data_IF_034028665531
#
_entry.id   IF_034028665531
#
_cell.length_a   1.000
_cell.length_b   1.000
_cell.length_c   1.000
_cell.angle_alpha   90.00
_cell.angle_beta   90.00
_cell.angle_gamma   90.00
#
_symmetry.space_group_name_H-M   'P 1'
#
loop_
_entity.id
_entity.type
_entity.pdbx_description
1 polymer ?
#
# COMPACT_ATOMS: atom_id res chain seq x y z
N UNK A 1 5.69 -0.02 -2.39
CA UNK A 1 5.29 0.77 -3.15
C UNK A 1 5.11 -0.13 -4.71
N UNK A 2 4.20 -1.26 -4.97
CA UNK A 2 4.17 -1.70 -5.99
C UNK A 2 3.41 -1.35 -7.41
N UNK A 3 4.33 -0.82 -8.14
CA UNK A 3 2.90 -0.57 -9.17
C UNK A 3 2.27 -1.83 -9.90
N UNK A 4 1.55 -2.66 -9.97
CA UNK A 4 0.32 -3.33 -10.13
C UNK A 4 0.97 -2.65 -12.04
N UNK A 5 2.14 -3.11 -12.49
CA UNK A 5 2.00 -2.89 -13.79
C UNK A 5 1.20 -3.95 -14.73
N UNK A 6 -0.62 -4.25 -14.57
CA UNK A 6 -1.19 -4.64 -15.75
C UNK A 6 -0.85 -4.06 -16.65
N UNK A 7 -0.55 -4.30 -18.03
CA UNK A 7 -0.31 -3.76 -19.62
C UNK A 7 1.22 -3.50 -18.90
N UNK A 8 2.38 -4.14 -19.29
CA UNK A 8 3.11 -4.01 -19.97
C UNK A 8 2.99 -3.74 -21.27
N UNK A 9 2.49 -2.70 -22.00
CA UNK A 9 2.35 -2.87 -23.40
C UNK A 9 3.58 -2.90 -24.45
N UNK A 10 4.75 -3.26 -24.11
CA UNK A 10 5.76 -3.48 -24.81
C UNK A 10 6.47 -4.73 -24.79
N UNK A 11 5.24 -5.88 -24.55
CA UNK A 11 5.43 -7.34 -24.84
C UNK A 11 4.61 -7.04 -26.07
N UNK A 12 3.32 -6.61 -26.36
CA UNK A 12 2.25 -6.60 -27.28
C UNK A 12 2.19 -5.44 -28.14
N UNK A 13 3.62 -4.74 -28.55
CA UNK A 13 3.81 -3.56 -29.49
C UNK A 13 2.70 -2.30 -28.95
N UNK A 14 1.87 -2.47 -28.13
CA UNK A 14 0.52 -1.52 -27.79
C UNK A 14 0.87 -0.42 -26.91
N UNK A 15 2.22 0.18 -27.03
CA UNK A 15 2.54 1.73 -26.06
C UNK A 15 1.46 3.01 -26.33
N UNK A 16 0.71 2.66 -27.43
CA UNK A 16 -0.43 3.38 -27.65
C UNK A 16 -1.51 3.76 -27.52
N UNK A 17 -1.73 2.62 -26.63
CA UNK A 17 -3.05 2.40 -25.59
C UNK A 17 -3.05 3.42 -24.60
N UNK A 18 -4.18 4.45 -23.98
CA UNK A 18 -4.27 5.22 -23.12
C UNK A 18 -4.15 4.53 -21.53
N UNK A 19 -3.65 5.26 -20.98
CA UNK A 19 -3.22 4.45 -19.56
C UNK A 19 -3.45 5.59 -18.62
N UNK A 20 -4.72 5.47 -17.62
CA UNK A 20 -5.06 5.75 -16.25
C UNK A 20 -4.01 5.55 -15.25
N UNK A 21 -3.60 6.34 -14.63
CA UNK A 21 -3.25 5.84 -13.14
C UNK A 21 -4.34 6.58 -12.34
N UNK A 22 -4.33 5.79 -11.19
CA UNK A 22 -5.19 6.19 -9.94
C UNK A 22 -5.12 5.35 -8.56
N UNK A 23 -5.11 5.91 -7.76
CA UNK A 23 -4.02 5.76 -6.52
C UNK A 23 -5.40 4.59 -5.97
N UNK A 24 -6.92 4.41 -6.17
CA UNK A 24 -7.66 3.18 -5.88
C UNK A 24 -7.40 2.30 -6.42
N UNK A 25 -6.17 2.03 -7.25
CA UNK A 25 -6.07 0.41 -8.10
C UNK A 25 -4.81 0.24 -7.20
N UNK A 26 -3.72 0.92 -6.07
CA UNK A 26 -3.61 0.49 -5.16
C UNK A 26 -2.82 -0.75 -4.65
N UNK A 27 -2.10 -1.07 -4.17
CA UNK A 27 -2.10 -2.28 -3.22
C UNK A 27 -2.43 -2.03 -1.85
N UNK A 28 -3.26 -2.80 -1.11
CA UNK A 28 -3.50 -2.54 0.09
C UNK A 28 -2.74 -1.68 1.28
N UNK A 29 -3.16 -0.98 2.03
CA UNK A 29 -1.54 0.04 3.07
C UNK A 29 -1.68 -0.59 4.27
N UNK A 30 -0.42 -1.43 4.64
CA UNK A 30 -0.15 -2.36 5.62
C UNK A 30 0.59 -1.27 6.54
N UNK A 31 -0.07 0.04 6.60
CA UNK A 31 0.27 0.78 8.01
C UNK A 31 1.49 0.74 8.36
N UNK A 32 2.08 1.00 10.04
CA UNK A 32 3.08 0.58 10.34
C UNK A 32 3.47 -0.79 10.04
N UNK A 33 3.13 -1.85 9.28
CA UNK A 33 4.07 -2.84 9.07
C UNK A 33 4.69 -3.16 7.58
N UNK A 34 4.47 -1.55 7.13
CA UNK A 34 5.57 -1.29 5.98
C UNK A 34 6.83 -1.28 6.35
N UNK A 35 7.44 -1.75 5.03
CA UNK A 35 8.95 -1.84 5.24
C UNK A 35 9.88 -2.96 6.51
N UNK A 36 8.80 -3.93 7.66
CA UNK A 36 8.93 -4.44 8.46
C UNK A 36 9.35 -5.70 8.27
N UNK A 37 10.45 -6.26 8.55
CA UNK A 37 10.60 -7.60 8.06
C UNK A 37 9.72 -8.70 9.16
N UNK A 38 9.49 -9.50 8.40
CA UNK A 38 8.10 -10.40 8.56
C UNK A 38 8.41 -11.00 9.56
N UNK A 39 9.48 -12.06 9.71
CA UNK A 39 9.79 -12.38 10.67
C UNK A 39 10.08 -12.12 12.33
N UNK A 40 10.90 -10.64 12.31
CA UNK A 40 10.68 -10.23 13.50
C UNK A 40 9.19 -9.56 13.71
N UNK A 41 8.62 -9.00 12.82
CA UNK A 41 6.87 -8.87 13.10
C UNK A 41 5.88 -9.87 13.45
N UNK A 42 6.74 -10.83 13.35
CA UNK A 42 5.86 -12.16 13.53
C UNK A 42 6.42 -12.42 15.17
N UNK A 43 7.71 -12.72 15.41
CA UNK A 43 8.38 -12.56 16.68
C UNK A 43 7.50 -11.28 17.68
N UNK A 44 7.41 -10.03 17.53
CA UNK A 44 6.46 -8.89 17.56
C UNK A 44 5.49 -9.32 18.45
N UNK A 45 4.73 -9.95 17.09
CA UNK A 45 3.14 -9.60 17.42
C UNK A 45 2.46 -11.12 17.35
N UNK A 46 2.92 -12.00 16.94
CA UNK A 46 2.92 -13.40 16.92
C UNK A 46 2.71 -14.11 15.41
N UNK A 47 2.08 -14.87 15.52
CA UNK A 47 2.39 -15.90 13.93
C UNK A 47 0.76 -15.40 13.33
N UNK A 48 -0.66 -15.78 14.37
CA UNK A 48 -1.96 -15.99 14.10
C UNK A 48 -2.22 -14.19 14.47
N UNK A 49 -1.87 -13.03 14.72
CA UNK A 49 -2.10 -11.64 14.84
C UNK A 49 -1.34 -11.43 13.42
N UNK A 50 -0.10 -11.54 12.60
CA UNK A 50 0.14 -11.08 11.01
C UNK A 50 -0.51 -12.14 10.45
N UNK A 51 -1.13 -13.03 10.65
CA UNK A 51 -2.47 -14.16 9.79
C UNK A 51 -3.69 -13.14 9.48
N UNK A 52 -3.91 -12.75 10.59
CA UNK A 52 -5.01 -11.80 10.54
C UNK A 52 -5.10 -11.19 10.01
N UNK A 53 -4.15 -9.97 10.44
CA UNK A 53 -4.23 -8.68 9.37
C UNK A 53 -3.69 -8.91 7.88
N UNK A 54 -3.26 -10.53 7.68
CA UNK A 54 -2.77 -10.11 6.05
C UNK A 54 -3.94 -11.18 5.43
N UNK A 55 -4.68 -11.99 6.36
CA UNK A 55 -6.03 -12.31 5.14
C UNK A 55 -7.38 -11.77 5.78
N UNK A 56 -7.79 -11.22 7.19
CA UNK A 56 -8.61 -10.84 7.47
C UNK A 56 -9.17 -9.58 6.01
N UNK A 57 -10.58 -9.97 6.30
CA UNK A 57 -11.31 -8.37 5.43
C UNK A 57 -11.44 -7.45 5.59
N UNK A 58 -11.70 -7.37 6.71
CA UNK A 58 -12.19 -6.41 7.90
C UNK A 58 -11.46 -5.47 9.31
N UNK A 59 -10.59 -6.40 9.20
CA UNK A 59 -9.24 -6.10 10.41
C UNK A 59 -8.20 -5.66 9.47
N UNK A 60 -7.97 -4.63 9.92
CA UNK A 60 -6.24 -3.68 9.34
C UNK A 60 -5.57 -3.66 10.30
N UNK A 61 -4.26 -3.49 10.03
CA UNK A 61 -2.77 -3.80 10.54
C UNK A 61 -2.69 -2.43 11.53
N UNK A 62 -2.24 -2.16 12.42
CA UNK A 62 -1.71 -0.46 13.11
C UNK A 62 -1.92 0.42 12.44
N UNK A 63 -2.17 1.25 12.45
CA UNK A 63 -1.64 3.15 11.54
C UNK A 63 -0.67 3.42 11.52
N UNK A 64 -0.08 3.44 10.45
CA UNK A 64 0.84 4.49 10.56
C UNK A 64 0.82 6.01 10.56
N UNK A 65 1.60 6.27 11.69
CA UNK A 65 1.45 7.87 12.08
C UNK A 65 1.51 8.92 10.63
N UNK A 66 0.27 9.51 10.28
CA UNK A 66 0.30 10.55 9.67
C UNK A 66 1.74 11.47 9.20
N UNK A 67 2.29 11.83 10.09
CA UNK A 67 3.46 12.91 10.75
C UNK A 67 4.94 11.82 10.22
N UNK A 68 4.83 9.99 9.71
CA UNK A 68 5.82 9.82 10.03
C UNK A 68 6.66 10.08 8.53
N UNK A 69 7.56 10.07 8.56
CA UNK A 69 8.73 10.26 7.10
C UNK A 69 8.13 9.69 5.67
N UNK A 70 7.80 8.20 6.26
CA UNK A 70 7.45 6.81 5.06
C UNK A 70 6.10 7.18 4.61
N UNK A 71 5.29 8.18 5.30
CA UNK A 71 3.59 8.19 5.30
C UNK A 71 3.59 9.11 3.69
N UNK A 72 2.19 7.95 3.23
CA UNK A 72 1.88 8.52 1.85
C UNK A 72 1.58 9.97 1.87
N UNK A 73 0.98 10.35 2.63
CA UNK A 73 0.77 11.71 3.05
C UNK A 73 1.77 12.66 2.61
N UNK A 74 3.10 12.33 2.42
CA UNK A 74 4.33 12.57 2.05
C UNK A 74 4.94 12.59 1.23
N UNK A 75 4.00 11.98 -0.29
CA UNK A 75 4.26 11.45 -1.01
C UNK A 75 4.04 12.29 -2.12
N UNK A 76 4.99 13.16 -3.11
CA UNK A 76 3.94 14.04 -4.28
C UNK A 76 2.86 13.80 -4.84
N UNK A 77 3.24 12.12 -5.44
CA UNK A 77 2.10 11.18 -5.88
C UNK A 77 0.95 11.73 -5.77
N UNK A 78 0.25 11.62 -4.46
CA UNK A 78 -0.80 12.12 -3.63
C UNK A 78 -1.08 13.47 -3.51
N UNK A 79 -0.45 14.65 -3.77
CA UNK A 79 -0.52 16.00 -3.43
C UNK A 79 -2.03 16.77 -3.99
N UNK A 80 -2.53 15.88 -5.10
CA UNK A 80 -3.52 16.30 -5.61
C UNK A 80 -4.82 15.58 -4.97
N UNK A 81 -4.61 14.90 -4.04
CA UNK A 81 -5.70 14.23 -3.57
C UNK A 81 -6.37 14.69 -2.39
N UNK A 82 -7.53 14.98 -1.57
CA UNK A 82 -7.93 14.93 -0.06
C UNK A 82 -6.99 14.59 0.71
N UNK A 83 -6.17 14.89 2.11
CA UNK A 83 -5.67 14.34 2.77
C UNK A 83 -6.08 13.18 3.08
N UNK A 84 -7.67 13.54 3.75
CA UNK A 84 -8.46 12.27 4.52
C UNK A 84 -8.45 11.43 3.60
N UNK A 85 -8.30 11.38 2.71
CA UNK A 85 -8.76 10.02 1.68
C UNK A 85 -7.44 9.14 1.60
N UNK A 86 -6.48 9.28 1.76
CA UNK A 86 -4.72 8.63 2.03
C UNK A 86 -5.23 7.74 3.11
N UNK A 87 -4.78 6.41 3.23
CA UNK A 87 -5.44 5.52 4.10
C UNK A 87 -3.80 5.44 5.13
N UNK A 88 -4.09 5.39 6.40
CA UNK A 88 -2.86 5.14 7.23
C UNK A 88 -2.80 3.56 7.44
N UNK A 89 -3.85 2.61 7.51
CA UNK A 89 -4.03 1.38 7.06
C UNK A 89 -5.51 0.98 6.65
N UNK A 90 -5.54 0.16 6.26
CA UNK A 90 -6.61 -0.90 5.53
C UNK A 90 -7.10 -2.33 5.94
#
# INVERSE_FOLDING_TARGET
MLTLQMFHGNSLAKLWIPQVKNWRLNERHYGALQGLDKKATAEQYGDEQVHIWRRSYDISPPDLDPQDPNSAHNDRRYANIPSDVVPNAE
#
